data_IF_468351989966
#
_entry.id   IF_468351989966
#
_cell.length_a   1.000
_cell.length_b   1.000
_cell.length_c   1.000
_cell.angle_alpha   90.00
_cell.angle_beta   90.00
_cell.angle_gamma   90.00
#
_symmetry.space_group_name_H-M   'P 1'
#
loop_
_entity.id
_entity.type
_entity.pdbx_description
1 polymer ?
#
# COMPACT_ATOMS: atom_id res chain seq x y z
N UNK A 1 2.07 11.93 -11.50
CA UNK A 1 1.42 12.01 -10.18
C UNK A 1 2.08 10.49 -9.89
N UNK A 2 2.71 10.26 -8.74
CA UNK A 2 3.19 9.25 -7.82
C UNK A 2 2.20 7.95 -7.91
N UNK A 3 0.99 8.52 -7.84
CA UNK A 3 0.05 7.34 -8.37
C UNK A 3 -1.00 6.85 -9.19
N UNK A 4 -0.27 7.64 -10.22
CA UNK A 4 -0.41 7.17 -12.00
C UNK A 4 -0.11 5.95 -11.95
N UNK A 5 1.18 5.57 -11.52
CA UNK A 5 2.73 4.52 -12.02
C UNK A 5 2.33 3.56 -11.06
N UNK A 6 1.13 3.75 -9.13
CA UNK A 6 1.32 2.54 -8.73
C UNK A 6 0.37 1.21 -8.51
N UNK A 7 1.33 0.08 -8.51
CA UNK A 7 0.25 -1.26 -8.69
C UNK A 7 -0.76 -0.51 -7.73
N UNK A 8 -2.47 -0.75 -7.98
CA UNK A 8 -3.15 -0.99 -6.63
C UNK A 8 -3.84 -2.91 -6.07
N UNK A 9 -3.12 -2.89 -5.56
CA UNK A 9 -3.14 -4.30 -4.64
C UNK A 9 -4.09 -4.54 -3.20
N UNK A 10 -5.15 -3.60 -3.52
CA UNK A 10 -6.66 -4.22 -2.69
C UNK A 10 -5.90 -4.88 -0.98
N UNK A 11 -6.59 -5.55 -0.66
CA UNK A 11 -6.66 -5.97 0.60
C UNK A 11 -5.09 -6.56 0.91
N UNK A 12 -4.69 -6.82 -0.10
CA UNK A 12 -3.23 -7.47 0.04
C UNK A 12 -1.95 -6.65 0.15
N UNK A 13 -2.96 -5.54 0.23
CA UNK A 13 -1.18 -4.30 0.51
C UNK A 13 -0.26 -4.63 1.59
N UNK A 14 -0.70 -5.13 2.69
CA UNK A 14 -0.07 -5.18 3.93
C UNK A 14 1.06 -6.95 3.93
N UNK A 15 0.73 -7.17 2.96
CA UNK A 15 1.48 -8.53 2.53
C UNK A 15 2.41 -8.38 1.68
N UNK A 16 1.98 -7.53 0.71
CA UNK A 16 2.97 -7.10 -0.56
C UNK A 16 3.83 -5.89 -0.10
N UNK A 17 3.56 -4.99 0.89
CA UNK A 17 4.38 -4.22 1.56
C UNK A 17 5.98 -4.89 2.42
N UNK A 18 5.28 -6.05 3.03
CA UNK A 18 6.26 -6.72 3.95
C UNK A 18 6.86 -7.76 2.69
N UNK A 19 6.01 -7.95 1.86
CA UNK A 19 7.57 -8.80 0.68
C UNK A 19 8.46 -7.91 0.21
N UNK A 20 8.09 -6.72 -0.29
CA UNK A 20 9.01 -5.99 -0.77
C UNK A 20 9.90 -5.29 0.29
N UNK A 21 9.79 -4.95 1.21
CA UNK A 21 10.40 -4.64 2.37
C UNK A 21 11.62 -5.80 2.90
N UNK A 22 10.97 -7.26 2.66
CA UNK A 22 11.93 -8.39 3.40
C UNK A 22 12.63 -8.88 1.91
N UNK A 23 12.63 -7.95 0.61
CA UNK A 23 13.15 -8.47 -0.58
C UNK A 23 12.67 -9.77 -1.16
N UNK A 24 12.07 -10.36 -1.15
CA UNK A 24 11.13 -11.38 -1.67
C UNK A 24 10.40 -10.94 -2.73
N UNK A 25 10.45 -9.37 -3.24
CA UNK A 25 10.04 -8.98 -4.66
C UNK A 25 10.58 -7.94 -4.91
N UNK A 26 10.32 -7.45 -6.20
CA UNK A 26 11.00 -6.07 -6.52
C UNK A 26 10.08 -5.01 -5.71
N UNK A 27 11.32 -3.83 -5.43
CA UNK A 27 10.60 -2.48 -4.84
C UNK A 27 9.80 -2.08 -5.95
N UNK A 28 8.34 -1.56 -6.09
CA UNK A 28 8.11 -0.64 -6.33
C UNK A 28 6.61 0.04 -6.05
N UNK A 29 5.96 1.00 -6.84
CA UNK A 29 5.04 1.74 -6.26
C UNK A 29 4.29 0.98 -5.96
N UNK A 30 3.68 0.98 -4.69
CA UNK A 30 2.04 0.37 -4.20
C UNK A 30 0.66 0.88 -3.25
N UNK A 31 -0.43 0.56 -3.75
CA UNK A 31 -1.60 0.92 -3.57
C UNK A 31 -2.61 0.51 -3.53
N UNK A 32 -3.04 -0.14 -1.87
CA UNK A 32 -3.96 -0.50 -1.68
C UNK A 32 -4.97 -0.08 0.08
N UNK A 33 -4.84 -0.92 0.71
CA UNK A 33 -5.89 -1.29 1.72
C UNK A 33 -5.68 -2.15 2.81
N UNK A 34 -5.54 -1.26 3.94
CA UNK A 34 -5.01 -1.67 5.35
C UNK A 34 -5.97 -1.15 6.50
N UNK A 35 -6.47 -2.39 7.29
CA UNK A 35 -6.87 -1.35 8.86
C UNK A 35 -5.52 -0.53 9.46
N UNK A 36 -6.50 -0.35 10.10
CA UNK A 36 -5.48 0.98 11.43
C UNK A 36 -4.62 -0.14 11.89
N UNK A 37 -5.02 -0.89 12.28
CA UNK A 37 -4.43 -2.21 12.87
C UNK A 37 -2.87 -3.07 11.84
N UNK A 38 -3.55 -3.42 10.82
CA UNK A 38 -2.36 -3.70 9.97
C UNK A 38 -1.15 -2.63 9.40
N UNK A 39 -2.05 -1.33 9.46
CA UNK A 39 -1.02 0.00 9.33
C UNK A 39 -0.09 -0.18 10.41
N UNK A 40 -0.61 -0.41 11.28
CA UNK A 40 0.22 0.33 12.65
C UNK A 40 1.21 -1.09 12.77
N UNK A 41 1.33 -2.21 12.71
CA UNK A 41 1.94 -3.31 12.12
C UNK A 41 3.30 -3.09 11.82
N UNK A 42 2.73 -3.07 10.18
CA UNK A 42 4.15 -2.42 9.02
C UNK A 42 4.91 -1.28 10.25
N UNK A 43 3.88 -0.11 10.23
CA UNK A 43 5.16 0.79 10.85
C UNK A 43 6.14 0.37 12.17
N UNK A 44 5.43 -0.13 12.80
CA UNK A 44 5.91 -1.20 13.90
C UNK A 44 7.32 -2.21 13.60
N UNK A 45 6.94 -2.92 12.52
CA UNK A 45 8.50 -3.02 11.85
C UNK A 45 8.71 -2.61 10.78
N UNK A 46 9.05 -1.24 10.97
CA UNK A 46 9.99 -0.33 10.13
C UNK A 46 9.82 0.15 8.55
N UNK A 47 7.96 -0.70 8.03
CA UNK A 47 7.81 -0.40 6.56
C UNK A 47 6.88 1.53 6.40
N UNK A 48 7.18 1.94 5.73
CA UNK A 48 7.18 3.02 6.00
C UNK A 48 5.32 3.07 4.67
N UNK A 49 4.35 4.33 5.61
CA UNK A 49 3.19 3.84 5.01
C UNK A 49 2.87 5.76 4.68
N UNK A 50 2.17 5.97 3.48
CA UNK A 50 1.44 7.60 3.51
C UNK A 50 -0.03 7.18 3.36
N UNK A 51 -0.89 7.71 4.67
CA UNK A 51 -2.00 7.79 4.47
C UNK A 51 -2.93 8.50 3.45
N UNK A 52 -3.73 7.76 2.17
CA UNK A 52 -4.63 8.57 1.49
C UNK A 52 -5.62 9.17 2.14
N UNK A 53 -6.05 10.41 1.89
CA UNK A 53 -7.24 11.19 2.09
C UNK A 53 -8.09 10.29 2.05
N UNK A 54 -9.40 10.21 2.83
CA UNK A 54 -10.46 9.54 1.93
C UNK A 54 -11.27 10.26 1.33
N UNK A 55 -10.78 10.86 0.75
CA UNK A 55 -11.92 11.62 -0.38
C UNK A 55 -10.84 11.22 -2.08
N UNK A 56 -10.06 10.16 -1.98
CA UNK A 56 -9.27 9.80 -2.82
C UNK A 56 -9.98 8.06 -2.77
N UNK A 57 -10.24 7.82 -1.68
CA UNK A 57 -11.54 6.52 -1.73
C UNK A 57 -12.15 6.34 -2.99
N UNK A 58 -12.98 7.24 -3.94
CA UNK A 58 -13.98 6.93 -5.06
C UNK A 58 -13.11 6.97 -6.30
N UNK A 59 -12.42 5.90 -6.52
CA UNK A 59 -12.00 5.86 -8.16
C UNK A 59 -11.61 4.22 -8.20
N UNK A 60 -12.33 3.29 -7.60
CA UNK A 60 -12.71 1.66 -8.54
C UNK A 60 -12.86 1.82 -10.04
N UNK A 61 -12.04 2.36 -10.47
CA UNK A 61 -11.75 2.98 -12.27
C UNK A 61 -10.82 2.91 -12.58
N UNK A 62 -9.72 2.57 -12.61
CA UNK A 62 -8.75 2.69 -13.64
C UNK A 62 -8.98 1.71 -14.48
N UNK A 63 -9.80 2.21 -15.09
CA UNK A 63 -10.38 1.57 -16.54
C UNK A 63 -11.11 0.08 -16.49
#
# INVERSE_FOLDING_TARGET
SLIEQSDYVGKDFPEEARRMHYQEVPERSIIGEATVQEAKALLDEGIDLIPLPQAVRAKGTLQ
#
